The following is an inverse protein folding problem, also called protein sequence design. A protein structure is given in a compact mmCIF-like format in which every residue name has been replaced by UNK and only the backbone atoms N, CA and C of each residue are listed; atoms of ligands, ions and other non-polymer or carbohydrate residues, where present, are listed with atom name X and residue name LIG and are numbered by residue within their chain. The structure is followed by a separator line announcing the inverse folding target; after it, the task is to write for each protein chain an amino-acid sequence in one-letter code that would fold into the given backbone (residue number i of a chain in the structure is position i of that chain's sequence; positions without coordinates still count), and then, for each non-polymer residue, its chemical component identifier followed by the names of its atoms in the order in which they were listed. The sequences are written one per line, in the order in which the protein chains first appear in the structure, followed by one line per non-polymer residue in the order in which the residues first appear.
data_IF_662491360577
#
_entry.id   IF_662491360577
#
_cell.length_a   1.000
_cell.length_b   1.000
_cell.length_c   1.000
_cell.angle_alpha   90.00
_cell.angle_beta   90.00
_cell.angle_gamma   90.00
#
_symmetry.space_group_name_H-M   'P 1'
#
loop_
_entity.id
_entity.type
_entity.pdbx_description
1 polymer ?
#
# COMPACT_ATOMS: atom_id res chain seq x y z
N UNK A 1 38.54 -11.85 -0.59
CA UNK A 1 37.94 -10.79 -0.41
C UNK A 1 38.06 -10.26 -1.75
N UNK A 2 36.64 -9.94 -2.54
CA UNK A 2 36.81 -9.26 -3.81
C UNK A 2 36.45 -7.64 -3.44
N UNK A 3 37.83 -7.09 -4.52
CA UNK A 3 37.46 -5.61 -4.09
C UNK A 3 36.05 -5.15 -4.84
N UNK A 4 35.02 -4.64 -3.88
CA UNK A 4 33.78 -3.90 -4.20
C UNK A 4 34.20 -2.51 -4.65
N UNK A 5 34.06 -2.96 -6.31
CA UNK A 5 33.97 -1.41 -6.95
C UNK A 5 32.72 -0.67 -6.48
N UNK A 6 32.77 0.32 -5.46
CA UNK A 6 31.75 1.31 -5.44
C UNK A 6 31.02 2.03 -6.56
N UNK A 7 30.19 1.84 -6.70
CA UNK A 7 28.94 2.18 -8.16
C UNK A 7 28.00 3.05 -7.35
N UNK A 8 28.20 4.32 -7.98
CA UNK A 8 27.27 5.00 -7.14
C UNK A 8 25.58 4.45 -8.27
N UNK A 9 25.04 4.82 -7.60
CA UNK A 9 23.41 4.31 -7.94
C UNK A 9 22.93 5.49 -8.94
N UNK A 10 23.03 5.22 -10.39
CA UNK A 10 22.48 6.31 -11.32
C UNK A 10 20.69 5.97 -11.40
N UNK A 11 20.54 6.81 -11.07
CA UNK A 11 18.73 7.52 -10.97
C UNK A 11 18.22 7.55 -12.58
N UNK A 12 19.26 6.88 -14.08
CA UNK A 12 18.19 6.97 -14.43
C UNK A 12 18.45 5.45 -15.08
N UNK A 13 18.94 4.35 -14.72
CA UNK A 13 18.92 3.16 -14.78
C UNK A 13 18.14 2.12 -14.17
N UNK A 14 17.49 1.19 -14.17
CA UNK A 14 16.40 -0.05 -13.95
C UNK A 14 17.62 -1.01 -12.92
N UNK A 15 17.11 -0.75 -11.76
CA UNK A 15 17.42 -2.08 -10.75
C UNK A 15 16.74 -2.73 -10.22
N UNK A 16 17.28 -3.80 -10.25
CA UNK A 16 16.41 -5.43 -9.64
C UNK A 16 15.81 -4.97 -7.97
N UNK A 17 14.95 -5.41 -7.98
CA UNK A 17 13.89 -4.89 -6.69
C UNK A 17 14.61 -5.93 -5.67
N UNK A 18 14.80 -5.37 -4.70
CA UNK A 18 15.04 -6.15 -3.31
C UNK A 18 14.23 -6.96 -2.37
N UNK A 19 13.12 -6.60 -3.12
CA UNK A 19 11.91 -6.92 -2.26
C UNK A 19 11.44 -8.76 -3.07
N UNK A 20 12.49 -9.42 -3.93
CA UNK A 20 12.18 -10.56 -4.89
C UNK A 20 11.13 -11.36 -5.53
N UNK A 21 10.57 -9.85 -5.95
CA UNK A 21 9.15 -10.25 -6.70
C UNK A 21 9.32 -9.83 -8.16
N UNK A 22 10.37 -10.49 -8.42
CA UNK A 22 10.64 -10.06 -10.23
C UNK A 22 10.16 -8.83 -10.13
N UNK A 23 10.36 -7.65 -9.69
CA UNK A 23 9.94 -6.27 -9.83
C UNK A 23 11.60 -5.53 -9.97
N UNK A 24 11.24 -4.36 -11.17
CA UNK A 24 11.92 -3.53 -11.53
C UNK A 24 12.38 -2.19 -10.28
N UNK A 25 13.27 -1.47 -9.65
CA UNK A 25 13.33 -0.11 -9.75
C UNK A 25 13.54 0.85 -10.72
N UNK A 26 12.49 1.97 -10.44
CA UNK A 26 12.42 2.40 -11.98
C UNK A 26 12.67 3.86 -11.13
N UNK A 27 13.00 5.05 -11.59
CA UNK A 27 13.36 6.21 -11.19
C UNK A 27 12.19 7.02 -11.35
N UNK A 28 11.82 7.79 -10.02
CA UNK A 28 10.38 9.00 -10.54
C UNK A 28 11.17 10.09 -10.86
N UNK A 29 10.50 10.48 -11.90
CA UNK A 29 11.10 11.97 -12.23
C UNK A 29 11.09 13.13 -11.42
N UNK A 30 12.19 13.96 -11.21
CA UNK A 30 12.34 14.88 -10.50
C UNK A 30 12.37 14.57 -8.89
N UNK A 31 12.78 13.59 -8.34
CA UNK A 31 13.34 13.13 -6.94
C UNK A 31 14.21 11.97 -6.49
N UNK A 32 14.83 12.55 -5.90
CA UNK A 32 15.71 11.27 -5.72
C UNK A 32 15.02 9.65 -5.17
N UNK A 33 14.50 9.47 -5.39
CA UNK A 33 13.93 8.31 -5.72
C UNK A 33 13.62 7.05 -5.78
N UNK A 34 13.37 5.85 -6.29
CA UNK A 34 13.25 4.90 -7.13
C UNK A 34 11.93 4.07 -6.92
N UNK A 35 10.64 4.06 -7.55
CA UNK A 35 9.72 3.58 -7.22
C UNK A 35 9.97 1.60 -7.69
N UNK A 36 9.14 0.58 -7.21
CA UNK A 36 9.43 -0.10 -7.49
C UNK A 36 8.27 -0.69 -8.02
N UNK A 37 7.70 -0.81 -9.75
CA UNK A 37 6.78 -1.32 -10.22
C UNK A 37 5.55 -2.71 -9.74
N UNK A 38 6.60 -3.88 -9.58
CA UNK A 38 5.33 -4.44 -8.29
C UNK A 38 5.14 -4.18 -7.57
N UNK A 39 5.87 -3.90 -6.17
CA UNK A 39 6.16 -3.89 -5.09
C UNK A 39 5.23 -2.67 -4.50
N UNK A 40 5.54 -1.74 -5.27
CA UNK A 40 5.06 -0.34 -4.99
C UNK A 40 5.19 0.45 -3.59
N UNK A 41 6.77 -0.19 -3.57
CA UNK A 41 7.21 0.67 -2.56
C UNK A 41 8.30 1.94 -3.30
N UNK A 42 8.76 2.74 -2.33
CA UNK A 42 9.45 3.79 -2.53
C UNK A 42 11.02 3.78 -1.79
N UNK A 43 12.02 3.92 -2.70
CA UNK A 43 13.25 3.73 -2.58
C UNK A 43 13.95 4.82 -2.47
N UNK A 44 14.84 5.55 -1.48
CA UNK A 44 15.18 6.69 -1.66
C UNK A 44 16.80 6.62 -1.47
N UNK A 45 18.05 7.13 -2.06
CA UNK A 45 18.63 7.20 -2.18
C UNK A 45 19.52 7.72 -1.24
N UNK A 46 20.22 7.17 -0.43
CA UNK A 46 21.25 8.26 0.88
C UNK A 46 21.94 8.91 0.00
N UNK A 47 22.59 9.90 0.95
CA UNK A 47 23.95 11.24 0.81
C UNK A 47 24.88 10.66 0.46
N UNK A 48 25.33 9.12 0.32
CA UNK A 48 26.05 8.25 0.26
C UNK A 48 26.30 8.06 -1.23
N UNK A 49 25.24 8.16 -1.76
CA UNK A 49 24.85 7.95 -3.24
C UNK A 49 25.17 6.19 -3.55
N UNK A 50 25.22 5.20 -2.45
CA UNK A 50 25.69 3.92 -2.94
C UNK A 50 24.48 3.24 -1.86
N UNK A 51 24.11 3.55 -1.11
CA UNK A 51 22.24 2.87 -0.58
C UNK A 51 21.24 3.50 -0.93
N UNK A 52 20.27 2.27 -0.77
CA UNK A 52 18.77 2.72 -1.02
C UNK A 52 18.27 2.66 0.77
N UNK A 53 17.69 3.44 1.11
CA UNK A 53 16.70 3.12 1.96
C UNK A 53 15.21 3.58 1.70
N UNK A 54 14.30 2.03 2.22
CA UNK A 54 13.24 1.88 2.01
C UNK A 54 12.10 3.13 2.70
N UNK A 55 11.59 4.23 1.82
CA UNK A 55 10.63 4.50 2.36
C UNK A 55 10.00 3.62 2.92
N UNK A 56 9.58 2.98 4.26
CA UNK A 56 8.43 2.14 4.50
C UNK A 56 7.18 2.80 4.89
N UNK A 57 6.36 2.71 3.98
CA UNK A 57 4.92 2.48 3.88
C UNK A 57 4.35 1.69 3.74
N UNK A 58 3.74 0.75 4.21
CA UNK A 58 2.70 -0.53 3.61
C UNK A 58 1.25 0.32 2.85
N UNK A 59 1.16 0.08 1.06
CA UNK A 59 1.08 1.02 0.48
C UNK A 59 -0.82 0.71 1.09
N UNK A 60 -1.45 0.96 1.92
CA UNK A 60 -2.88 0.92 2.09
C UNK A 60 -3.15 1.91 1.06
N UNK A 61 -3.65 1.19 -0.02
CA UNK A 61 -4.51 1.82 -0.97
C UNK A 61 -5.47 2.96 -0.88
N UNK A 62 -4.99 3.42 -0.64
CA UNK A 62 -5.96 4.94 -0.16
C UNK A 62 -5.81 5.84 -1.28
N UNK A 63 -6.91 5.88 -2.04
CA UNK A 63 -7.59 5.84 -3.18
C UNK A 63 -7.95 7.42 -2.54
N UNK A 64 -7.83 8.68 -3.51
CA UNK A 64 -8.94 9.84 -2.80
C UNK A 64 -9.61 10.48 -4.40
N UNK A 65 -10.42 10.90 -4.31
CA UNK A 65 -11.27 11.62 -5.06
C UNK A 65 -11.36 13.04 -4.95
N UNK A 66 -11.32 13.91 -6.00
CA UNK A 66 -11.25 15.25 -5.90
C UNK A 66 -12.72 15.42 -6.53
N UNK A 67 -13.42 16.62 -5.46
CA UNK A 67 -14.67 16.55 -5.62
C UNK A 67 -14.68 18.52 -6.48
N UNK A 68 -13.70 18.87 -6.79
CA UNK A 68 -13.64 20.10 -7.06
C UNK A 68 -14.22 21.49 -5.87
N UNK A 69 -13.60 21.26 -4.77
CA UNK A 69 -14.11 21.82 -3.45
C UNK A 69 -12.87 20.93 -2.23
N UNK A 70 -12.69 19.40 -2.71
CA UNK A 70 -12.48 19.39 -1.24
C UNK A 70 -11.58 17.73 -1.89
N UNK A 71 -10.97 17.01 -1.19
CA UNK A 71 -10.45 15.36 -1.38
C UNK A 71 -11.32 14.55 -0.45
N UNK A 72 -11.90 13.29 -1.16
CA UNK A 72 -12.88 12.58 -0.33
C UNK A 72 -12.33 11.08 -1.00
N UNK A 73 -12.34 9.79 0.35
CA UNK A 73 -11.59 9.07 0.44
C UNK A 73 -12.85 8.00 -0.67
N UNK A 74 -11.74 7.51 -1.77
CA UNK A 74 -12.80 7.06 -3.24
C UNK A 74 -13.33 5.43 -2.42
N UNK A 75 -12.63 4.79 -1.59
CA UNK A 75 -12.85 3.26 -0.97
C UNK A 75 -13.99 4.16 0.09
N UNK A 76 -14.92 4.27 -0.10
CA UNK A 76 -16.08 4.04 0.93
C UNK A 76 -16.19 3.00 1.55
N UNK A 77 -15.91 3.45 2.98
CA UNK A 77 -15.71 2.24 4.26
C UNK A 77 -17.17 1.02 4.15
N UNK A 78 -17.41 0.60 2.61
CA UNK A 78 -18.65 -0.44 3.58
C UNK A 78 -18.34 -1.36 4.37
N UNK A 79 -17.73 -1.12 5.32
CA UNK A 79 -18.25 -2.49 6.24
C UNK A 79 -18.46 -1.70 7.75
N UNK A 80 -19.21 -0.52 7.76
CA UNK A 80 -20.38 -0.09 8.87
C UNK A 80 -21.55 -0.38 8.97
N UNK A 81 -22.24 -0.97 7.65
CA UNK A 81 -23.54 -1.08 7.85
C UNK A 81 -24.01 -2.52 7.74
N UNK A 82 -22.94 -3.43 7.31
CA UNK A 82 -23.42 -4.95 7.64
C UNK A 82 -23.43 -5.45 8.87
N UNK A 83 -22.62 -4.96 9.60
CA UNK A 83 -22.35 -5.73 11.34
C UNK A 83 -24.06 -5.29 11.89
N UNK A 84 -24.76 -3.87 11.87
CA UNK A 84 -25.64 -3.97 12.16
C UNK A 84 -26.87 -4.96 11.45
N UNK A 85 -26.99 -4.77 10.51
CA UNK A 85 -27.68 -5.66 9.50
C UNK A 85 -27.59 -7.30 10.00
N UNK A 86 -26.78 -7.90 10.30
CA UNK A 86 -26.22 -8.83 10.53
C UNK A 86 -26.83 -9.01 12.01
N UNK A 87 -26.34 -7.99 12.95
CA UNK A 87 -26.96 -8.38 14.19
C UNK A 87 -28.47 -8.61 14.44
N UNK A 88 -29.04 -7.50 13.96
CA UNK A 88 -30.52 -7.55 13.29
C UNK A 88 -30.92 -8.43 12.82
N UNK A 89 -30.91 -9.14 12.68
CA UNK A 89 -31.08 -10.63 11.75
C UNK A 89 -30.89 -11.78 12.82
N UNK A 90 -29.91 -12.16 13.31
CA UNK A 90 -29.27 -12.90 14.34
C UNK A 90 -30.41 -12.79 15.53
N UNK A 91 -30.26 -11.69 16.04
CA UNK A 91 -31.69 -10.96 17.41
C UNK A 91 -33.14 -11.55 16.49
N UNK A 92 -33.48 -11.32 15.70
CA UNK A 92 -34.71 -11.71 15.29
C UNK A 92 -34.79 -12.82 15.00
N UNK A 93 -33.85 -13.60 14.54
CA UNK A 93 -34.16 -15.29 14.39
C UNK A 93 -33.80 -16.03 16.07
N UNK A 94 -33.32 -16.04 16.66
CA UNK A 94 -33.17 -15.54 18.25
C UNK A 94 -34.61 -15.60 18.89
N UNK A 95 -35.29 -14.58 18.75
CA UNK A 95 -36.24 -14.32 18.95
C UNK A 95 -37.92 -15.25 18.65
N UNK A 96 -37.37 -15.46 17.60
CA UNK A 96 -38.52 -16.40 16.78
C UNK A 96 -38.20 -17.65 17.31
N UNK A 97 -37.40 -18.41 17.29
CA UNK A 97 -37.34 -19.99 17.78
C UNK A 97 -37.62 -19.46 19.36
N UNK A 98 -37.37 -18.98 19.96
CA UNK A 98 -38.04 -18.51 21.51
C UNK A 98 -39.38 -18.78 21.25
N UNK A 99 -40.23 -17.80 20.76
CA UNK A 99 -41.56 -17.83 20.93
C UNK A 99 -42.13 -18.76 20.11
N UNK A 100 -41.54 -19.67 18.53
CA UNK A 100 -41.67 -21.22 18.49
C UNK A 100 -41.62 -22.42 19.92
N UNK A 101 -40.88 -22.43 20.37
CA UNK A 101 -40.54 -23.23 21.66
C UNK A 101 -41.31 -22.86 22.93
N UNK A 102 -41.91 -21.97 23.17
CA UNK A 102 -42.46 -21.91 24.32
C UNK A 102 -44.01 -21.55 24.08
#
# INVERSE_FOLDING_TARGET
MRPYKIHTIDLTCEYPCPCRRNGKLQPIILTEALGCDRCQQLFVVKKDGQTIEQLSFVYQKKSWRWTGHGWQNAYTRWTSGYLLIILAILLGLSILVVVILS
#
